data_IF_199711861163
#
_entry.id   IF_199711861163
#
_cell.length_a   1.000
_cell.length_b   1.000
_cell.length_c   1.000
_cell.angle_alpha   90.00
_cell.angle_beta   90.00
_cell.angle_gamma   90.00
#
_symmetry.space_group_name_H-M   'P 1'
#
loop_
_entity.id
_entity.type
_entity.pdbx_description
1 polymer ?
#
# COMPACT_ATOMS: atom_id res chain seq x y z
N UNK A 1 -22.11 -34.25 -14.40
CA UNK A 1 -21.22 -32.77 -14.73
C UNK A 1 -20.42 -32.73 -13.40
N UNK A 2 -19.02 -33.17 -12.98
CA UNK A 2 -18.47 -32.27 -11.93
C UNK A 2 -18.47 -31.07 -12.21
N UNK A 3 -18.70 -30.04 -11.48
CA UNK A 3 -18.36 -28.80 -11.51
C UNK A 3 -16.93 -28.89 -10.94
N UNK A 4 -15.91 -28.60 -11.65
CA UNK A 4 -14.74 -28.41 -11.39
C UNK A 4 -14.29 -26.91 -11.34
N UNK A 5 -14.19 -26.78 -9.89
CA UNK A 5 -14.30 -25.14 -9.13
C UNK A 5 -12.34 -25.43 -9.50
N UNK A 6 -12.19 -24.76 -10.38
CA UNK A 6 -10.65 -24.01 -10.48
C UNK A 6 -10.25 -23.96 -8.90
N UNK A 7 -9.36 -24.53 -8.48
CA UNK A 7 -8.49 -24.81 -7.55
C UNK A 7 -8.06 -23.21 -7.54
N UNK A 8 -8.44 -22.73 -6.17
CA UNK A 8 -7.64 -21.67 -5.73
C UNK A 8 -6.42 -21.83 -5.04
N UNK A 9 -6.01 -22.35 -5.72
CA UNK A 9 -4.33 -22.90 -5.21
C UNK A 9 -3.20 -21.84 -5.84
N UNK A 10 -3.53 -20.67 -4.79
CA UNK A 10 -2.50 -19.18 -4.76
C UNK A 10 -2.11 -19.35 -3.43
N UNK A 11 -1.06 -18.84 -3.49
CA UNK A 11 -0.32 -18.50 -2.19
C UNK A 11 -0.41 -16.91 -1.68
N UNK A 12 -1.39 -15.98 -2.75
CA UNK A 12 -2.01 -14.55 -2.51
C UNK A 12 -2.08 -14.43 -1.11
N UNK A 13 -2.91 -15.27 -0.32
CA UNK A 13 -3.36 -15.04 0.92
C UNK A 13 -2.38 -14.83 1.83
N UNK A 14 -1.50 -15.78 2.11
CA UNK A 14 -0.53 -16.23 2.89
C UNK A 14 0.48 -14.83 2.41
N UNK A 15 0.86 -14.69 1.49
CA UNK A 15 2.03 -13.35 1.44
C UNK A 15 1.31 -11.67 1.59
N UNK A 16 -0.11 -11.73 1.43
CA UNK A 16 -0.72 -10.82 2.17
C UNK A 16 -0.36 -10.62 3.94
N UNK A 17 -0.58 -11.61 4.50
CA UNK A 17 -0.60 -12.48 5.83
C UNK A 17 0.35 -11.95 6.37
N UNK A 18 1.64 -12.28 5.61
CA UNK A 18 3.01 -11.92 6.02
C UNK A 18 3.00 -10.50 5.83
N UNK A 19 3.02 -9.77 4.71
CA UNK A 19 2.96 -8.61 4.87
C UNK A 19 2.07 -7.46 5.48
N UNK A 20 1.32 -7.88 6.23
CA UNK A 20 0.07 -7.11 6.93
C UNK A 20 1.17 -7.47 8.36
N UNK A 21 1.22 -8.77 8.82
CA UNK A 21 1.59 -9.06 10.12
C UNK A 21 3.35 -8.28 9.88
N UNK A 22 4.05 -7.90 9.48
CA UNK A 22 5.50 -6.99 9.11
C UNK A 22 4.87 -5.69 9.54
N UNK A 23 3.65 -4.90 8.50
CA UNK A 23 3.16 -3.32 8.87
C UNK A 23 2.64 -3.61 10.21
N UNK A 24 1.81 -4.57 10.87
CA UNK A 24 1.41 -4.04 12.27
C UNK A 24 2.81 -4.32 13.27
N UNK A 25 3.57 -5.34 13.18
CA UNK A 25 4.31 -5.22 14.04
C UNK A 25 5.09 -4.24 14.06
N UNK A 26 5.41 -3.67 12.57
CA UNK A 26 6.68 -2.43 12.82
C UNK A 26 6.20 -1.07 13.35
N UNK A 27 4.74 -0.83 13.10
CA UNK A 27 3.86 0.48 13.46
C UNK A 27 3.83 0.06 15.09
N UNK A 28 3.50 -1.02 15.34
CA UNK A 28 3.68 -1.49 17.09
C UNK A 28 4.61 -0.73 17.88
N UNK A 29 5.75 -1.16 17.61
CA UNK A 29 6.81 -0.84 17.67
C UNK A 29 6.94 0.77 18.04
N UNK A 30 6.94 1.32 16.71
CA UNK A 30 7.26 2.16 16.50
C UNK A 30 6.28 3.45 17.48
N UNK A 31 5.05 3.40 17.22
CA UNK A 31 4.34 4.26 17.97
C UNK A 31 3.71 3.91 19.79
N UNK A 32 4.23 2.82 19.89
CA UNK A 32 4.28 2.21 21.31
C UNK A 32 6.08 2.99 21.91
N UNK A 33 6.43 3.19 21.20
CA UNK A 33 8.11 3.90 21.72
C UNK A 33 9.02 2.42 22.40
N UNK A 34 9.06 1.54 21.86
CA UNK A 34 9.53 0.50 22.09
C UNK A 34 11.04 0.01 21.15
N UNK A 35 11.24 1.16 20.74
CA UNK A 35 12.52 1.17 19.92
C UNK A 35 14.35 1.06 20.80
N UNK A 36 13.70 1.38 22.18
CA UNK A 36 14.48 1.31 22.94
C UNK A 36 14.94 -0.31 23.29
N UNK A 37 14.41 -1.01 23.08
CA UNK A 37 14.28 -2.61 23.48
C UNK A 37 15.09 -3.11 22.82
N UNK A 38 16.08 -4.04 23.31
CA UNK A 38 16.57 -4.85 22.54
C UNK A 38 16.05 -5.90 21.96
N UNK A 39 14.71 -6.83 22.12
CA UNK A 39 14.26 -7.37 21.55
C UNK A 39 13.16 -7.47 20.67
N UNK A 40 13.15 -5.63 20.76
CA UNK A 40 12.10 -4.76 19.61
C UNK A 40 13.49 -4.72 18.62
N UNK A 41 14.39 -4.07 18.86
CA UNK A 41 15.15 -3.88 17.63
C UNK A 41 15.45 -5.20 16.93
N UNK A 42 15.78 -6.55 17.68
CA UNK A 42 16.01 -7.52 17.05
C UNK A 42 14.84 -7.69 16.38
N UNK A 43 13.76 -7.55 16.75
CA UNK A 43 12.23 -7.86 15.60
C UNK A 43 12.24 -7.24 14.62
N UNK A 44 13.04 -5.56 14.57
CA UNK A 44 12.82 -4.81 13.40
C UNK A 44 13.43 -5.54 12.58
N UNK A 45 15.04 -5.64 12.70
CA UNK A 45 15.97 -5.98 11.94
C UNK A 45 15.58 -7.12 11.52
N UNK A 46 14.85 -8.45 11.81
CA UNK A 46 13.87 -9.83 10.89
C UNK A 46 13.12 -9.31 9.79
N UNK A 47 12.24 -8.29 10.45
CA UNK A 47 11.23 -7.81 9.83
C UNK A 47 11.04 -7.04 8.42
N UNK A 48 12.16 -6.11 8.43
CA UNK A 48 12.74 -4.96 7.97
C UNK A 48 12.86 -5.32 6.22
N UNK A 49 13.45 -6.86 6.07
CA UNK A 49 13.60 -7.08 4.76
C UNK A 49 12.19 -7.52 3.92
N UNK A 50 10.91 -7.48 4.73
CA UNK A 50 10.05 -7.90 4.60
C UNK A 50 8.75 -6.67 4.28
N UNK A 51 9.37 -5.57 3.05
CA UNK A 51 8.76 -4.42 3.08
C UNK A 51 7.34 -4.55 2.78
N UNK A 52 6.34 -4.64 3.40
CA UNK A 52 4.59 -4.81 3.18
C UNK A 52 4.35 -4.24 2.67
N UNK A 53 3.90 -2.94 2.48
CA UNK A 53 3.50 -1.76 1.85
C UNK A 53 4.17 -2.17 0.45
N UNK A 54 4.87 -2.02 -0.19
CA UNK A 54 5.69 -2.45 -1.54
C UNK A 54 5.05 -3.92 -1.97
N UNK A 55 5.40 -4.88 -1.22
CA UNK A 55 4.29 -6.16 -1.58
C UNK A 55 3.20 -5.99 -1.94
N UNK A 56 2.27 -5.23 -0.96
CA UNK A 56 0.99 -4.86 -1.11
C UNK A 56 0.55 -3.89 -2.78
N UNK A 57 1.23 -3.27 -3.52
CA UNK A 57 1.44 -2.43 -4.14
C UNK A 57 1.90 -3.63 -5.41
N UNK A 58 2.87 -4.39 -5.26
CA UNK A 58 3.28 -5.21 -6.25
C UNK A 58 2.14 -6.40 -6.97
N UNK A 59 1.62 -6.98 -5.75
CA UNK A 59 0.37 -7.86 -5.45
C UNK A 59 -1.01 -7.09 -6.34
N UNK A 60 -0.90 -6.20 -5.74
CA UNK A 60 -2.28 -5.24 -6.26
C UNK A 60 -2.01 -5.03 -7.68
N UNK A 61 -0.94 -4.61 -8.35
CA UNK A 61 -0.43 -4.64 -9.71
C UNK A 61 -0.77 -5.71 -10.97
N UNK A 62 -0.28 -6.92 -10.39
CA UNK A 62 -0.84 -8.25 -10.65
C UNK A 62 -1.99 -8.64 -10.75
N UNK A 63 -3.09 -8.51 -9.83
CA UNK A 63 -4.35 -8.69 -9.69
C UNK A 63 -5.43 -7.94 -10.13
N UNK A 64 -5.41 -6.20 -10.35
CA UNK A 64 -5.80 -5.17 -10.72
C UNK A 64 -5.50 -5.08 -12.25
N UNK A 65 -4.43 -5.29 -12.68
CA UNK A 65 -4.23 -6.23 -13.92
C UNK A 65 -4.89 -7.37 -14.66
N UNK A 66 -5.22 -8.51 -14.07
CA UNK A 66 -5.44 -9.09 -14.24
C UNK A 66 -7.00 -9.43 -14.46
N UNK A 67 -7.77 -8.95 -13.32
CA UNK A 67 -8.88 -8.18 -13.54
C UNK A 67 -9.93 -7.34 -14.31
N UNK A 68 -9.00 -6.38 -14.24
CA UNK A 68 -9.80 -5.64 -15.37
C UNK A 68 -9.18 -6.49 -17.12
N UNK A 69 -8.42 -6.83 -17.66
CA UNK A 69 -7.89 -7.73 -18.50
C UNK A 69 -9.26 -8.92 -19.01
N UNK A 70 -9.96 -9.10 -18.00
CA UNK A 70 -10.84 -10.63 -18.16
C UNK A 70 -12.37 -9.39 -18.22
N UNK A 71 -12.26 -8.66 -17.87
CA UNK A 71 -13.28 -7.48 -18.02
C UNK A 71 -13.43 -6.01 -18.03
N UNK A 72 -13.08 -5.78 -19.32
CA UNK A 72 -12.70 -4.62 -20.05
C UNK A 72 -14.44 -3.26 -19.84
N UNK A 73 -15.12 -3.76 -18.83
CA UNK A 73 -15.67 -2.53 -18.50
C UNK A 73 -15.73 -2.34 -17.43
N UNK A 74 -15.21 -0.94 -18.09
CA UNK A 74 -14.69 0.11 -17.34
C UNK A 74 -15.93 0.45 -16.00
N UNK A 75 -17.57 0.64 -16.23
CA UNK A 75 -18.30 1.22 -15.21
C UNK A 75 -18.32 -0.28 -13.73
N UNK A 76 -18.61 -1.16 -14.44
CA UNK A 76 -18.71 -2.67 -13.55
C UNK A 76 -17.08 -3.12 -12.84
N UNK A 77 -16.32 -2.31 -13.33
CA UNK A 77 -14.70 -2.86 -12.91
C UNK A 77 -14.80 -1.71 -11.50
N UNK A 78 -14.82 -0.33 -12.38
CA UNK A 78 -14.81 0.54 -10.84
C UNK A 78 -15.89 0.49 -9.56
N UNK A 79 -17.40 0.25 -10.26
CA UNK A 79 -18.35 -0.47 -8.96
C UNK A 79 -17.41 -1.83 -8.21
N UNK A 80 -17.12 -2.82 -8.73
CA UNK A 80 -17.01 -3.96 -7.56
C UNK A 80 -15.62 -3.06 -7.06
N UNK A 81 -14.32 -2.39 -7.49
CA UNK A 81 -13.07 -1.80 -6.58
C UNK A 81 -13.55 -1.13 -5.57
N UNK A 82 -14.59 0.16 -5.55
CA UNK A 82 -15.59 0.95 -4.79
C UNK A 82 -16.10 -0.12 -3.61
N UNK A 83 -16.85 -1.08 -3.69
CA UNK A 83 -17.41 -2.19 -3.32
C UNK A 83 -16.33 -3.08 -2.28
N UNK A 84 -15.13 -3.01 -2.96
CA UNK A 84 -13.93 -3.08 -2.27
C UNK A 84 -13.36 -2.82 -1.05
N UNK A 85 -13.22 -1.42 -1.57
CA UNK A 85 -12.60 -0.58 -0.37
C UNK A 85 -13.99 0.52 0.89
N UNK A 86 -14.80 0.73 -0.24
CA UNK A 86 -15.99 1.61 0.63
C UNK A 86 -16.21 0.82 2.24
N UNK A 87 -16.62 0.24 1.87
CA UNK A 87 -17.27 -1.17 2.90
C UNK A 87 -16.08 -0.95 4.24
N UNK A 88 -15.14 -1.25 3.93
CA UNK A 88 -13.74 -1.66 5.14
C UNK A 88 -13.19 -0.17 5.79
N UNK A 89 -13.40 1.18 4.59
CA UNK A 89 -13.05 2.17 5.14
C UNK A 89 -14.17 2.55 6.26
N UNK A 90 -15.45 2.84 6.00
CA UNK A 90 -16.70 3.10 6.71
C UNK A 90 -16.57 2.56 8.12
N UNK A 91 -16.40 1.07 7.72
CA UNK A 91 -16.19 0.43 9.32
C UNK A 91 -15.15 0.80 10.15
N UNK A 92 -14.02 1.14 9.41
CA UNK A 92 -12.96 1.83 10.60
C UNK A 92 -12.87 2.58 11.53
N UNK A 93 -13.50 3.76 9.87
CA UNK A 93 -13.51 4.96 10.82
C UNK A 93 -14.89 5.16 11.70
N UNK A 94 -16.14 4.22 11.41
CA UNK A 94 -17.38 4.15 12.35
C UNK A 94 -16.08 3.98 13.79
N UNK A 95 -15.80 2.89 13.98
CA UNK A 95 -14.75 2.37 15.00
C UNK A 95 -13.77 3.75 15.63
N UNK A 96 -13.32 4.17 14.61
CA UNK A 96 -12.41 5.30 15.04
C UNK A 96 -13.29 6.74 15.73
N UNK A 97 -14.03 6.63 15.18
CA UNK A 97 -14.91 7.75 15.62
C UNK A 97 -15.47 7.68 16.88
N UNK A 98 -16.13 6.61 17.20
CA UNK A 98 -16.79 5.97 18.81
C UNK A 98 -15.78 5.49 19.56
N UNK A 99 -14.63 4.91 18.74
CA UNK A 99 -12.72 5.46 20.28
C UNK A 99 -13.17 7.05 20.25
N UNK A 100 -12.91 7.74 19.40
CA UNK A 100 -12.27 9.44 20.29
C UNK A 100 -13.79 10.22 20.90
N UNK A 101 -14.67 9.35 20.52
CA UNK A 101 -16.25 9.93 20.92
C UNK A 101 -15.32 9.53 22.67
N UNK A 102 -15.71 8.03 22.64
CA UNK A 102 -15.73 7.56 24.05
C UNK A 102 -14.49 8.13 25.00
N UNK A 103 -13.38 8.66 24.18
CA UNK A 103 -12.00 9.21 24.95
C UNK A 103 -12.33 10.44 24.78
N UNK A 104 -13.44 11.67 24.61
CA UNK A 104 -13.71 12.76 24.72
C UNK A 104 -12.83 13.59 23.86
N UNK A 105 -12.39 13.03 22.83
CA UNK A 105 -11.82 13.95 21.85
C UNK A 105 -13.10 14.49 20.91
N UNK A 106 -13.81 14.19 20.64
CA UNK A 106 -15.17 14.67 19.83
C UNK A 106 -16.35 15.38 20.35
N UNK A 107 -16.90 15.21 20.84
CA UNK A 107 -18.08 15.71 22.03
C UNK A 107 -17.53 17.49 21.70
N UNK A 108 -16.96 17.69 22.44
CA UNK A 108 -16.00 19.25 22.83
C UNK A 108 -15.86 19.87 21.13
N UNK A 109 -15.41 19.35 20.45
CA UNK A 109 -14.67 19.80 19.30
C UNK A 109 -16.08 19.70 18.02
N UNK A 110 -17.29 18.80 18.14
CA UNK A 110 -18.14 18.70 16.87
C UNK A 110 -18.49 20.23 16.47
N UNK A 111 -18.53 21.05 16.77
CA UNK A 111 -18.97 21.90 15.98
C UNK A 111 -17.99 22.60 15.35
N UNK A 112 -16.37 22.59 15.20
CA UNK A 112 -15.45 22.50 14.54
C UNK A 112 -15.43 22.19 13.47
N UNK A 113 -15.45 23.69 12.07
CA UNK A 113 -15.40 23.12 10.89
C UNK A 113 -14.16 22.20 10.39
N UNK A 114 -13.11 22.02 11.39
CA UNK A 114 -12.08 21.30 11.15
C UNK A 114 -12.45 19.74 11.46
N UNK A 115 -13.19 19.51 12.55
CA UNK A 115 -14.07 18.34 12.66
C UNK A 115 -14.85 17.56 11.72
N UNK A 116 -15.83 18.37 10.93
CA UNK A 116 -16.64 18.11 9.02
C UNK A 116 -15.66 17.58 8.42
N UNK A 117 -14.59 18.68 8.47
CA UNK A 117 -13.36 18.63 6.93
C UNK A 117 -12.61 17.07 7.36
N UNK A 118 -12.43 16.74 8.72
CA UNK A 118 -11.81 15.66 9.20
C UNK A 118 -12.93 14.28 8.76
N UNK A 119 -13.99 14.41 8.82
CA UNK A 119 -14.95 13.65 8.66
C UNK A 119 -15.05 13.51 7.34
N UNK A 120 -15.28 14.67 6.37
CA UNK A 120 -15.02 14.34 5.16
C UNK A 120 -14.07 13.22 4.45
N UNK A 121 -12.70 14.38 5.02
CA UNK A 121 -11.49 13.33 4.44
C UNK A 121 -11.53 11.68 4.73
N UNK A 122 -11.70 11.13 5.84
CA UNK A 122 -11.76 10.26 6.66
C UNK A 122 -12.85 8.77 5.91
N UNK A 123 -13.96 9.08 4.96
CA UNK A 123 -15.45 8.46 4.41
C UNK A 123 -14.83 8.80 3.45
N UNK A 124 -13.76 9.84 2.74
CA UNK A 124 -13.63 9.27 1.06
C UNK A 124 -12.38 8.87 0.82
N UNK A 125 -10.92 9.51 -0.02
CA UNK A 125 -9.85 8.99 -0.42
C UNK A 125 -8.97 9.34 0.32
N UNK A 126 -9.49 10.98 0.47
CA UNK A 126 -8.51 11.91 1.47
C UNK A 126 -7.53 11.85 2.41
N UNK A 127 -7.41 11.15 3.47
CA UNK A 127 -7.04 10.72 4.42
C UNK A 127 -5.78 11.28 5.51
N UNK A 128 -5.47 12.64 4.65
CA UNK A 128 -4.54 13.59 4.27
C UNK A 128 -4.51 14.37 5.82
N UNK A 129 -5.85 14.70 5.89
CA UNK A 129 -5.98 15.67 6.86
C UNK A 129 -5.84 15.44 8.18
N UNK A 130 -5.69 15.95 9.13
CA UNK A 130 -5.96 15.45 10.68
C UNK A 130 -5.98 17.30 11.31
N UNK A 131 -7.12 17.32 11.92
CA UNK A 131 -7.15 18.54 12.69
C UNK A 131 -6.28 18.70 14.31
N UNK A 132 -5.87 19.56 14.51
CA UNK A 132 -4.89 19.64 16.01
C UNK A 132 -5.86 19.18 17.00
N UNK A 133 -6.42 19.26 17.24
CA UNK A 133 -7.25 18.51 18.16
C UNK A 133 -6.90 16.84 18.50
N UNK A 134 -7.03 16.53 17.37
CA UNK A 134 -6.67 14.91 17.35
C UNK A 134 -5.14 14.54 17.27
N UNK A 135 -4.49 15.96 17.13
CA UNK A 135 -2.78 15.26 17.32
C UNK A 135 -2.30 15.08 18.11
N UNK A 136 -2.96 14.63 19.59
CA UNK A 136 -2.58 14.37 20.66
C UNK A 136 -2.77 13.10 20.41
N UNK A 137 -4.03 11.91 19.60
CA UNK A 137 -4.30 11.15 20.24
C UNK A 137 -3.23 9.83 19.51
N UNK A 138 -2.71 8.91 20.12
CA UNK A 138 -2.04 8.03 19.58
C UNK A 138 -0.68 8.43 18.91
N UNK A 139 -0.17 8.85 17.68
CA UNK A 139 0.85 9.10 16.80
C UNK A 139 0.79 10.43 16.16
N UNK A 140 -0.32 10.81 16.88
CA UNK A 140 -1.03 12.56 15.99
C UNK A 140 -1.46 12.35 14.67
N UNK A 141 -1.96 11.27 14.34
CA UNK A 141 -3.14 10.63 13.25
C UNK A 141 -4.01 9.35 13.89
N UNK A 142 -5.46 9.43 14.01
CA UNK A 142 -5.77 8.34 14.36
C UNK A 142 -5.83 7.11 13.39
N UNK A 143 -5.39 7.60 12.08
CA UNK A 143 -5.60 6.22 11.31
C UNK A 143 -4.22 6.36 10.50
N UNK A 144 -3.20 6.72 10.90
CA UNK A 144 -2.28 7.15 9.70
C UNK A 144 -1.25 6.17 8.18
N UNK A 145 -2.33 4.76 8.58
CA UNK A 145 -2.27 3.61 7.65
C UNK A 145 -2.74 4.34 6.38
N UNK A 146 -4.17 4.65 6.59
CA UNK A 146 -5.40 4.62 5.52
C UNK A 146 -4.65 6.10 3.98
N UNK A 147 -3.38 6.43 4.09
CA UNK A 147 -3.02 7.32 3.08
C UNK A 147 -2.57 6.27 1.63
N UNK A 148 -2.24 4.90 2.13
CA UNK A 148 -2.15 3.88 0.89
C UNK A 148 -3.30 3.70 0.00
N UNK A 149 -4.97 3.94 0.69
CA UNK A 149 -6.05 3.49 0.08
C UNK A 149 -6.07 4.79 -1.22
N UNK A 150 -5.58 6.01 -0.69
CA UNK A 150 -5.83 7.25 -1.76
C UNK A 150 -4.60 6.37 -3.12
N UNK A 151 -3.60 5.70 -3.06
CA UNK A 151 -2.68 5.31 -3.82
C UNK A 151 -3.26 4.03 -4.64
N UNK A 152 -4.14 3.16 -3.92
CA UNK A 152 -4.65 2.03 -4.44
C UNK A 152 -5.81 2.28 -5.15
N UNK A 153 -6.20 3.10 -4.74
CA UNK A 153 -7.77 4.04 -5.63
C UNK A 153 -6.94 4.48 -7.09
N UNK A 154 -6.11 5.52 -7.24
CA UNK A 154 -5.33 5.72 -8.34
C UNK A 154 -4.97 4.84 -8.83
N UNK A 155 -4.20 3.62 -8.42
CA UNK A 155 -3.75 2.59 -9.33
C UNK A 155 -5.15 1.86 -10.01
N UNK A 156 -6.47 1.94 -9.44
CA UNK A 156 -7.22 1.45 -10.08
C UNK A 156 -8.52 2.22 -11.32
N UNK A 157 -7.57 3.42 -11.61
CA UNK A 157 -7.79 4.86 -12.28
C UNK A 157 -6.76 4.32 -13.44
N UNK A 158 -5.19 4.53 -13.15
CA UNK A 158 -4.72 3.94 -13.96
C UNK A 158 -4.48 3.24 -14.84
N UNK A 159 -5.21 1.78 -14.73
CA UNK A 159 -4.99 1.06 -15.61
C UNK A 159 -6.10 0.83 -16.91
N UNK A 160 -7.32 1.01 -16.50
CA UNK A 160 -8.13 1.57 -18.20
C UNK A 160 -6.93 2.29 -19.11
N UNK A 161 -6.24 3.71 -18.28
CA UNK A 161 -5.36 4.41 -19.05
C UNK A 161 -4.35 3.32 -20.09
N UNK A 162 -4.01 2.31 -19.27
CA UNK A 162 -3.05 1.74 -20.01
C UNK A 162 -3.23 0.92 -20.99
N UNK A 163 -4.79 0.11 -21.19
CA UNK A 163 -5.20 -0.91 -21.90
C UNK A 163 -5.69 0.38 -23.14
N UNK A 164 -5.38 1.31 -23.21
CA UNK A 164 -6.05 2.52 -24.19
C UNK A 164 -4.65 2.12 -25.11
N UNK A 165 -3.81 1.81 -24.72
CA UNK A 165 -2.22 0.91 -25.80
C UNK A 165 -2.83 -0.34 -26.16
N UNK A 166 -3.37 -0.53 -27.29
CA UNK A 166 -3.92 -1.65 -27.82
C UNK A 166 -2.71 -2.62 -27.90
N UNK A 167 -1.45 -2.85 -28.42
CA UNK A 167 -0.48 -3.52 -28.57
C UNK A 167 0.36 -3.92 -27.49
N UNK A 168 0.49 -5.12 -27.30
CA UNK A 168 1.37 -5.31 -25.94
C UNK A 168 2.40 -4.67 -25.96
N UNK A 169 2.85 -4.82 -27.09
CA UNK A 169 4.44 -4.14 -27.11
C UNK A 169 5.09 -2.88 -27.01
N UNK A 170 4.29 -1.80 -27.35
CA UNK A 170 3.53 -0.75 -26.88
C UNK A 170 3.42 -0.47 -24.99
N UNK A 171 2.51 -1.33 -25.26
CA UNK A 171 2.24 -1.58 -23.63
C UNK A 171 3.32 -1.59 -22.29
N UNK A 172 4.24 -2.79 -22.63
CA UNK A 172 5.17 -3.05 -21.84
C UNK A 172 6.55 -1.70 -22.65
N UNK A 173 6.70 -1.48 -23.31
CA UNK A 173 7.52 0.19 -23.42
C UNK A 173 7.12 1.29 -22.07
N UNK A 174 5.91 1.10 -22.93
CA UNK A 174 5.35 2.74 -21.80
C UNK A 174 5.34 1.98 -20.22
N UNK A 175 4.76 0.79 -20.03
CA UNK A 175 5.43 0.10 -18.79
C UNK A 175 6.83 0.66 -17.92
N UNK A 176 7.85 0.34 -19.03
CA UNK A 176 9.25 0.02 -18.50
C UNK A 176 9.77 1.87 -18.20
N UNK A 177 9.19 2.30 -19.13
CA UNK A 177 9.24 4.34 -19.59
C UNK A 177 8.97 4.61 -18.19
N UNK A 178 7.49 4.36 -17.72
CA UNK A 178 6.74 4.69 -16.24
C UNK A 178 7.64 4.23 -15.12
N UNK A 179 8.18 2.97 -15.67
CA UNK A 179 8.91 2.55 -14.13
C UNK A 179 10.19 3.29 -13.63
N UNK A 180 10.74 3.54 -14.74
CA UNK A 180 12.09 4.83 -14.64
C UNK A 180 12.13 5.66 -14.17
N UNK A 181 10.65 6.42 -14.73
CA UNK A 181 10.40 7.87 -14.45
C UNK A 181 9.84 7.84 -12.87
N UNK A 182 8.93 6.80 -12.43
CA UNK A 182 8.86 6.78 -10.92
C UNK A 182 9.36 6.47 -9.81
N UNK A 183 11.19 5.51 -10.43
CA UNK A 183 12.24 5.60 -9.96
C UNK A 183 12.79 6.83 -9.67
N UNK A 184 13.02 7.68 -10.98
CA UNK A 184 13.50 8.72 -10.62
C UNK A 184 13.18 9.60 -9.78
N UNK A 185 11.69 9.48 -9.88
CA UNK A 185 11.06 10.84 -8.65
C UNK A 185 10.83 10.08 -7.86
N UNK A 186 11.05 9.24 -7.26
CA UNK A 186 11.15 8.71 -5.34
C UNK A 186 12.23 8.59 -5.17
N UNK A 187 13.52 8.66 -5.94
CA UNK A 187 15.13 9.21 -5.57
C UNK A 187 15.52 10.49 -5.50
N UNK A 188 14.22 11.35 -6.29
CA UNK A 188 14.67 12.55 -6.11
C UNK A 188 13.56 13.17 -5.04
N UNK A 189 12.44 12.86 -5.09
CA UNK A 189 11.82 12.82 -3.56
C UNK A 189 12.71 12.71 -2.30
N UNK A 190 13.04 11.62 -2.30
CA UNK A 190 13.65 11.29 -1.10
C UNK A 190 15.15 12.04 -0.79
N UNK A 191 15.66 12.26 -1.36
CA UNK A 191 16.63 12.87 -1.37
C UNK A 191 16.58 14.30 -0.72
N UNK A 192 15.45 14.96 -1.61
CA UNK A 192 14.99 16.36 -1.04
C UNK A 192 14.32 16.46 0.23
N UNK A 193 13.67 15.70 0.42
CA UNK A 193 12.34 16.16 1.71
C UNK A 193 12.36 14.81 2.53
N UNK A 194 12.73 13.97 2.53
CA UNK A 194 12.72 13.13 3.38
C UNK A 194 13.70 12.88 4.74
N UNK A 195 14.59 13.81 4.70
CA UNK A 195 15.47 14.25 6.15
C UNK A 195 14.84 15.13 6.71
N UNK A 196 13.84 15.89 5.94
CA UNK A 196 12.91 17.11 6.47
C UNK A 196 11.22 16.85 6.68
N UNK A 197 11.22 15.55 6.71
CA UNK A 197 9.62 14.69 7.42
C UNK A 197 8.68 15.82 8.04
N UNK A 198 9.73 16.03 8.93
CA UNK A 198 8.85 16.72 10.59
C UNK A 198 8.38 18.32 9.80
N UNK A 199 9.39 18.72 9.38
CA UNK A 199 8.73 20.09 8.66
C UNK A 199 8.04 20.71 6.90
N UNK A 200 7.95 19.55 6.55
CA UNK A 200 7.17 19.13 5.12
C UNK A 200 5.91 20.05 5.35
N UNK A 201 6.06 21.19 4.64
CA UNK A 201 5.08 21.91 4.15
C UNK A 201 3.74 21.20 3.65
N UNK A 202 2.69 21.49 3.43
CA UNK A 202 1.49 20.50 2.64
C UNK A 202 1.54 19.98 0.85
N UNK A 203 2.60 21.28 0.51
CA UNK A 203 2.66 20.77 -0.77
C UNK A 203 3.63 19.44 -1.21
N UNK A 204 4.58 19.55 0.15
CA UNK A 204 5.76 18.65 -0.07
C UNK A 204 4.82 17.60 0.41
N UNK A 205 4.16 17.13 1.29
CA UNK A 205 3.71 16.19 1.88
C UNK A 205 2.51 15.79 0.49
N UNK A 206 1.80 16.21 -0.17
CA UNK A 206 1.33 16.23 -1.21
C UNK A 206 1.95 15.45 -2.48
N UNK A 207 3.60 15.83 -2.67
CA UNK A 207 4.36 15.62 -3.20
C UNK A 207 4.83 14.06 -3.52
N UNK A 208 4.97 13.64 -1.92
CA UNK A 208 5.46 12.18 -1.51
C UNK A 208 4.10 11.24 -1.28
N UNK A 209 3.14 11.85 -1.87
CA UNK A 209 1.38 10.98 -1.39
C UNK A 209 0.64 11.35 -2.76
N UNK A 210 1.83 11.07 -3.84
CA UNK A 210 0.80 10.87 -5.05
C UNK A 210 1.03 9.77 -5.40
N UNK A 211 0.25 9.18 -6.57
CA UNK A 211 0.77 8.20 -7.66
C UNK A 211 2.24 7.77 -7.77
N UNK A 212 3.03 8.33 -7.95
CA UNK A 212 3.99 8.77 -9.13
C UNK A 212 5.94 7.34 -8.02
N UNK A 213 5.76 7.99 -6.38
CA UNK A 213 6.66 7.36 -6.13
C UNK A 213 6.44 6.19 -5.40
N UNK A 214 5.16 5.46 -5.75
CA UNK A 214 4.45 3.97 -5.65
C UNK A 214 4.80 3.32 -7.18
N UNK A 215 4.27 3.50 -8.20
CA UNK A 215 4.13 3.27 -9.26
C UNK A 215 4.98 2.18 -9.73
N UNK A 216 6.07 2.49 -9.73
CA UNK A 216 7.08 1.42 -10.01
C UNK A 216 6.84 0.14 -9.39
N UNK A 217 6.12 -0.09 -8.15
CA UNK A 217 6.54 -1.26 -7.40
C UNK A 217 4.68 -2.19 -7.99
N UNK A 218 3.84 -1.10 -8.26
CA UNK A 218 2.51 -1.88 -9.15
C UNK A 218 2.85 -2.01 -10.34
N UNK A 219 4.03 -0.92 -11.15
CA UNK A 219 4.09 -1.78 -12.60
C UNK A 219 4.91 -2.63 -12.64
N UNK A 220 5.46 -3.32 -11.79
CA UNK A 220 6.50 -4.35 -11.66
C UNK A 220 5.12 -5.43 -11.74
N UNK A 221 4.52 -5.46 -10.73
CA UNK A 221 3.31 -6.67 -10.65
C UNK A 221 2.56 -6.49 -11.71
N UNK A 222 2.43 -5.51 -12.34
CA UNK A 222 1.62 -5.52 -14.14
C UNK A 222 2.68 -6.28 -14.69
N UNK A 223 3.69 -6.50 -14.96
CA UNK A 223 5.11 -6.63 -15.71
C UNK A 223 4.86 -7.79 -15.77
N UNK A 224 5.06 -8.72 -14.40
CA UNK A 224 5.04 -10.55 -13.81
C UNK A 224 3.95 -10.42 -14.30
N UNK A 225 2.59 -10.02 -13.96
CA UNK A 225 1.24 -10.29 -15.09
C UNK A 225 1.41 -10.47 -16.42
N UNK A 226 1.79 -9.89 -17.43
CA UNK A 226 1.85 -9.73 -18.90
C UNK A 226 3.10 -11.35 -19.22
N UNK A 227 4.23 -11.22 -18.51
CA UNK A 227 5.01 -12.19 -18.77
C UNK A 227 5.13 -13.46 -17.76
N UNK A 228 3.80 -13.36 -17.04
CA UNK A 228 3.28 -14.90 -15.77
C UNK A 228 3.93 -16.29 -16.53
N UNK A 229 3.89 -16.18 -18.41
CA UNK A 229 3.62 -18.07 -18.87
C UNK A 229 5.35 -17.92 -18.37
N UNK A 230 6.29 -16.96 -18.66
CA UNK A 230 7.48 -16.96 -18.52
C UNK A 230 8.00 -17.24 -17.10
N UNK A 231 7.76 -16.45 -16.54
CA UNK A 231 8.24 -15.96 -14.97
C UNK A 231 7.53 -16.78 -13.73
N UNK A 232 6.44 -17.36 -14.31
CA UNK A 232 5.98 -19.02 -13.54
C UNK A 232 7.16 -19.96 -12.77
N UNK A 233 8.00 -20.26 -13.81
CA UNK A 233 8.43 -21.42 -14.21
C UNK A 233 9.78 -21.25 -12.84
N UNK A 234 10.11 -19.87 -12.62
CA UNK A 234 10.69 -19.77 -11.21
C UNK A 234 9.97 -19.28 -9.92
N UNK A 235 8.56 -19.06 -10.07
CA UNK A 235 8.18 -19.31 -8.41
C UNK A 235 7.24 -20.16 -8.22
N UNK A 236 6.54 -20.95 -8.99
CA UNK A 236 5.51 -22.14 -8.77
C UNK A 236 6.84 -22.97 -8.03
N UNK A 237 6.29 -23.77 -7.10
CA UNK A 237 6.86 -24.42 -5.92
C UNK A 237 8.34 -24.34 -5.74
N UNK A 238 8.46 -23.51 -5.56
CA UNK A 238 10.33 -22.58 -5.65
C UNK A 238 9.90 -21.94 -4.06
N UNK A 239 9.03 -21.62 -3.49
CA UNK A 239 8.79 -20.33 -2.56
C UNK A 239 10.14 -20.74 -1.14
N UNK A 240 10.19 -21.65 -1.06
CA UNK A 240 11.24 -22.22 -0.03
C UNK A 240 12.71 -22.14 -0.50
N UNK A 241 12.94 -22.21 -1.70
CA UNK A 241 14.07 -21.56 -2.13
C UNK A 241 14.34 -20.41 -2.43
N UNK A 242 13.30 -19.75 -2.84
CA UNK A 242 13.65 -17.99 -2.90
C UNK A 242 13.55 -17.52 -1.26
N UNK A 243 12.71 -17.71 -0.34
CA UNK A 243 12.56 -17.32 0.67
C UNK A 243 14.35 -17.85 1.93
N UNK A 244 14.99 -18.98 1.22
CA UNK A 244 16.26 -19.70 1.89
C UNK A 244 17.33 -18.18 0.98
N UNK A 245 17.11 -18.29 0.15
CA UNK A 245 18.31 -17.05 -0.89
C UNK A 245 18.19 -15.72 -0.14
N UNK A 246 17.22 -15.28 -0.28
CA UNK A 246 16.35 -14.20 0.35
C UNK A 246 17.22 -13.88 1.19
N UNK A 247 17.05 -14.57 2.55
CA UNK A 247 17.41 -14.94 4.03
C UNK A 247 19.10 -15.11 3.77
N UNK A 248 19.29 -16.06 2.98
CA UNK A 248 20.70 -16.20 3.36
C UNK A 248 21.70 -14.56 2.33
N UNK A 249 21.05 -13.99 1.51
CA UNK A 249 21.49 -13.09 0.93
C UNK A 249 20.94 -11.59 2.24
N UNK A 250 20.26 -11.80 2.78
CA UNK A 250 20.17 -10.59 4.09
C UNK A 250 20.93 -10.40 5.01
N UNK A 251 21.63 -12.18 5.55
CA UNK A 251 22.45 -12.50 6.39
C UNK A 251 23.79 -12.02 6.22
N UNK A 252 24.36 -12.23 5.07
CA UNK A 252 25.07 -12.43 4.29
C UNK A 252 25.42 -10.27 4.39
N UNK A 253 24.85 -9.60 4.07
CA UNK A 253 25.09 -8.28 3.51
C UNK A 253 24.40 -7.17 4.42
N UNK A 254 23.68 -7.33 5.61
CA UNK A 254 23.09 -6.38 6.45
C UNK A 254 22.60 -6.80 7.90
N UNK A 255 22.80 -8.33 8.32
CA UNK A 255 22.34 -8.60 9.67
C UNK A 255 23.94 -8.54 10.05
N UNK A 256 25.27 -8.56 9.57
CA UNK A 256 26.32 -7.95 10.42
C UNK A 256 27.09 -6.77 10.41
N UNK A 257 25.90 -5.69 9.99
CA UNK A 257 25.97 -4.17 10.16
C UNK A 257 24.86 -3.55 11.43
#
# INVERSE_FOLDING_TARGET
MKTIVPNRSNNFDIIRFVAASQVVIWHSIEHLFLNNITVSNIIKKIIEPIPGVPIFFVISGFLIYTSYERNNNLRQYLKNRMLRIFPGLWFVFIFTLLMLTILGFIIPNIMLKSFWLWVFTQITIFQFYTPDFLRSFGAGNPNGSLWTIFIEFSFYLFIPFLFLLKKINFRIIAIIILIGISILYNFWYNDNFKARAQDLNIIQKLLGLNLLPYLFYFLIGVLIKIKWEVIKIYFVNKGFVWLSCYFSYYIIFFFNT
#
